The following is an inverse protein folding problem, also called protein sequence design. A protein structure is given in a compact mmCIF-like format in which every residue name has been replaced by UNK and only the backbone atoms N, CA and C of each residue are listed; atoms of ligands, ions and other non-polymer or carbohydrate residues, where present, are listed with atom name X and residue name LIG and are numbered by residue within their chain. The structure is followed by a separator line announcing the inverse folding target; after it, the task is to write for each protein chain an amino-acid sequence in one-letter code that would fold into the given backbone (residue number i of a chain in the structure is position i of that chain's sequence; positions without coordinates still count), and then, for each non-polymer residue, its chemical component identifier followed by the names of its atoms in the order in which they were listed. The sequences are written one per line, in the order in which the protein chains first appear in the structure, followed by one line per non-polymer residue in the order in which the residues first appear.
data_IF_174849696974
#
_entry.id   IF_174849696974
#
_cell.length_a   1.000
_cell.length_b   1.000
_cell.length_c   1.000
_cell.angle_alpha   90.00
_cell.angle_beta   90.00
_cell.angle_gamma   90.00
#
_symmetry.space_group_name_H-M   'P 1'
#
loop_
_entity.id
_entity.type
_entity.pdbx_description
1 polymer ?
#
# COMPACT_ATOMS: atom_id res chain seq x y z
N UNK A 1 23.77 23.74 -9.49
CA UNK A 1 23.15 22.19 -9.13
C UNK A 1 22.51 22.37 -7.98
N UNK A 2 20.87 22.70 -8.89
CA UNK A 2 19.46 22.78 -8.32
C UNK A 2 19.28 21.41 -7.37
N UNK A 3 20.04 21.15 -6.34
CA UNK A 3 19.31 19.49 -5.79
C UNK A 3 17.73 19.82 -5.54
N UNK A 4 17.23 19.27 -6.76
CA UNK A 4 16.01 18.47 -6.71
C UNK A 4 15.12 18.11 -5.32
N UNK A 5 14.81 18.94 -4.39
CA UNK A 5 14.53 18.31 -3.53
C UNK A 5 13.59 17.09 -3.81
N UNK A 6 14.02 15.90 -3.54
CA UNK A 6 12.90 14.52 -3.54
C UNK A 6 11.31 14.89 -3.22
N UNK A 7 10.26 14.89 -4.05
CA UNK A 7 8.77 15.24 -3.75
C UNK A 7 8.77 13.80 -2.56
N UNK A 8 7.89 14.67 -1.22
CA UNK A 8 7.77 13.34 -0.19
C UNK A 8 5.75 13.66 -0.40
N UNK A 9 5.21 12.55 0.38
CA UNK A 9 4.14 11.79 0.16
C UNK A 9 3.58 13.35 1.07
N UNK A 10 4.26 13.90 2.38
CA UNK A 10 3.89 14.94 3.40
C UNK A 10 3.49 16.33 1.88
N UNK A 11 4.60 16.84 1.52
CA UNK A 11 4.60 17.39 0.13
C UNK A 11 3.44 17.59 -0.53
N UNK A 12 3.09 16.51 -1.28
CA UNK A 12 2.14 15.80 -1.89
C UNK A 12 1.02 16.45 -1.32
N UNK A 13 0.83 15.96 -0.14
CA UNK A 13 -0.25 16.45 0.65
C UNK A 13 -0.62 18.16 1.43
N UNK A 14 0.21 18.85 1.65
CA UNK A 14 0.45 20.13 1.67
C UNK A 14 0.41 21.20 0.71
N UNK A 15 0.79 20.24 -0.89
CA UNK A 15 0.60 21.49 -2.06
C UNK A 15 0.15 20.14 -3.13
N UNK A 16 -1.17 19.91 -3.56
CA UNK A 16 -1.43 18.70 -4.34
C UNK A 16 -1.11 18.96 -5.84
N UNK A 17 -0.27 18.44 -6.60
CA UNK A 17 0.23 18.78 -7.90
C UNK A 17 -0.65 18.29 -8.97
N UNK A 18 -1.98 17.92 -8.51
CA UNK A 18 -3.18 18.01 -9.26
C UNK A 18 -3.46 19.32 -9.34
N UNK A 19 -3.46 20.35 -8.07
CA UNK A 19 -4.34 21.69 -8.26
C UNK A 19 -5.64 21.77 -7.31
N UNK A 20 -5.99 20.08 -7.32
CA UNK A 20 -6.50 20.22 -6.08
C UNK A 20 -6.85 20.81 -5.10
N UNK A 21 -7.80 21.45 -4.27
CA UNK A 21 -7.95 22.00 -2.94
C UNK A 21 -7.37 21.28 -1.68
N UNK A 22 -7.43 19.56 -1.73
CA UNK A 22 -6.69 18.71 -1.04
C UNK A 22 -5.91 17.90 -1.84
N UNK A 23 -4.97 16.87 -1.63
CA UNK A 23 -4.44 15.93 -2.30
C UNK A 23 -5.22 14.61 -2.15
N UNK A 24 -5.60 13.66 -3.19
CA UNK A 24 -6.32 12.41 -3.01
C UNK A 24 -5.25 11.49 -3.57
N UNK A 25 -5.40 10.40 -3.00
CA UNK A 25 -4.46 9.60 -3.14
C UNK A 25 -5.12 7.85 -3.62
N UNK A 26 -5.58 7.33 -4.44
CA UNK A 26 -6.65 6.44 -4.82
C UNK A 26 -5.98 5.17 -5.00
N UNK A 27 -6.00 3.97 -4.52
CA UNK A 27 -6.09 2.94 -4.67
C UNK A 27 -7.40 2.50 -5.77
N UNK A 28 -6.71 2.45 -7.27
CA UNK A 28 -8.15 2.51 -8.30
C UNK A 28 -7.65 0.87 -9.39
N UNK A 29 -6.94 0.08 -8.15
CA UNK A 29 -6.73 -1.33 -9.26
C UNK A 29 -7.73 -1.88 -10.13
N UNK A 30 -8.77 -2.12 -9.19
CA UNK A 30 -9.97 -3.03 -9.04
C UNK A 30 -10.54 -1.97 -10.05
N UNK A 31 -10.72 -1.24 -10.54
CA UNK A 31 -11.56 -0.15 -10.99
C UNK A 31 -11.04 0.29 -12.33
N UNK A 32 -9.84 0.26 -12.57
CA UNK A 32 -8.79 0.17 -13.40
C UNK A 32 -8.80 -1.15 -14.45
N UNK A 33 -8.94 -2.36 -13.63
CA UNK A 33 -9.09 -3.40 -14.06
C UNK A 33 -10.36 -3.82 -14.87
N UNK A 34 -11.13 -3.62 -13.88
CA UNK A 34 -12.62 -3.46 -14.43
C UNK A 34 -13.25 -2.67 -16.14
N UNK A 35 -12.44 -1.50 -15.64
CA UNK A 35 -12.68 -0.44 -17.28
C UNK A 35 -11.65 -0.39 -18.45
N UNK A 36 -10.47 -0.38 -18.35
CA UNK A 36 -9.00 -0.78 -18.95
C UNK A 36 -9.24 -1.98 -19.50
N UNK A 37 -9.06 -3.23 -18.70
CA UNK A 37 -8.73 -4.29 -19.14
C UNK A 37 -9.85 -5.33 -19.70
N UNK A 38 -10.93 -4.72 -19.30
CA UNK A 38 -12.55 -5.55 -19.83
C UNK A 38 -12.69 -6.86 -19.89
N UNK A 39 -12.00 -7.46 -18.44
CA UNK A 39 -11.90 -9.11 -18.61
C UNK A 39 -10.67 -9.91 -18.65
N UNK A 40 -9.77 -8.71 -19.10
CA UNK A 40 -8.01 -9.47 -19.32
C UNK A 40 -7.13 -9.55 -18.07
N UNK A 41 -6.38 -10.09 -18.21
CA UNK A 41 -5.99 -10.40 -16.79
C UNK A 41 -5.07 -9.23 -16.25
N UNK A 42 -4.87 -8.57 -14.86
CA UNK A 42 -3.84 -7.89 -14.94
C UNK A 42 -2.57 -8.29 -15.05
N UNK A 43 -1.83 -7.54 -15.96
CA UNK A 43 -0.25 -8.08 -16.59
C UNK A 43 0.99 -8.14 -15.26
N UNK A 44 0.27 -8.73 -14.30
CA UNK A 44 1.62 -8.90 -13.10
C UNK A 44 3.14 -9.77 -13.50
N UNK A 45 3.16 -10.53 -14.28
CA UNK A 45 3.93 -11.39 -14.97
C UNK A 45 5.26 -10.02 -15.77
N UNK A 46 4.77 -9.22 -16.19
CA UNK A 46 5.47 -8.26 -17.13
C UNK A 46 5.21 -6.75 -16.13
N UNK A 47 6.02 -6.16 -15.60
CA UNK A 47 6.65 -4.64 -15.20
C UNK A 47 6.32 -3.31 -15.74
N UNK A 48 6.61 -3.91 -17.08
CA UNK A 48 6.10 -2.56 -18.59
C UNK A 48 4.74 -2.32 -18.78
N UNK A 49 4.46 -3.87 -18.92
CA UNK A 49 2.94 -3.65 -19.37
C UNK A 49 1.91 -3.47 -17.86
N UNK A 50 2.54 -3.57 -16.83
CA UNK A 50 1.43 -3.18 -16.15
C UNK A 50 1.77 -1.76 -15.33
N UNK A 51 3.07 -1.43 -15.25
CA UNK A 51 3.09 0.04 -15.40
C UNK A 51 2.23 0.97 -16.68
N UNK A 52 2.32 0.75 -17.99
CA UNK A 52 1.54 1.16 -18.90
C UNK A 52 -0.11 1.28 -18.56
N UNK A 53 -0.59 -0.02 -18.18
CA UNK A 53 -1.53 -0.25 -17.46
C UNK A 53 -2.19 0.97 -16.57
N UNK A 54 -1.31 0.91 -15.72
CA UNK A 54 -1.38 2.15 -14.34
C UNK A 54 -1.49 2.99 -14.89
N UNK A 55 -0.39 3.78 -16.02
CA UNK A 55 -0.50 4.58 -15.99
C UNK A 55 -1.77 5.44 -17.18
N UNK A 56 -2.30 4.40 -18.10
CA UNK A 56 -3.53 5.16 -18.44
C UNK A 56 -4.74 5.10 -17.47
N UNK A 57 -5.11 4.53 -16.32
CA UNK A 57 -5.82 4.76 -14.99
C UNK A 57 -5.34 6.20 -14.50
N UNK A 58 -4.16 6.49 -14.20
CA UNK A 58 -3.53 7.55 -13.75
C UNK A 58 -3.79 8.85 -14.42
N UNK A 59 -3.44 8.47 -16.01
CA UNK A 59 -4.31 9.52 -16.38
C UNK A 59 -5.82 10.13 -16.93
N UNK A 60 -6.45 9.32 -16.42
CA UNK A 60 -8.07 9.37 -16.51
C UNK A 60 -8.37 10.09 -15.44
N UNK A 61 -7.81 9.04 -14.12
CA UNK A 61 -8.32 9.60 -12.35
C UNK A 61 -7.29 10.97 -11.79
N UNK A 62 -6.36 11.38 -12.44
CA UNK A 62 -5.63 12.13 -11.87
C UNK A 62 -4.90 11.76 -10.33
N UNK A 63 -4.67 11.29 -10.09
CA UNK A 63 -4.57 11.21 -8.13
C UNK A 63 -3.04 11.76 -8.04
N UNK A 64 -2.88 12.23 -7.11
CA UNK A 64 -2.00 13.03 -6.92
C UNK A 64 -0.48 12.18 -6.56
N UNK A 65 -0.44 10.82 -6.30
CA UNK A 65 0.53 9.71 -6.18
C UNK A 65 0.26 8.95 -6.80
N UNK A 66 1.50 8.11 -7.38
CA UNK A 66 1.16 6.70 -8.11
C UNK A 66 1.52 5.86 -6.75
N UNK A 67 0.13 5.20 -6.17
CA UNK A 67 0.23 4.18 -4.91
C UNK A 67 0.01 2.91 -5.93
N UNK A 68 1.38 1.83 -5.39
CA UNK A 68 1.55 0.92 -5.84
C UNK A 68 1.31 -0.27 -4.30
N UNK A 69 0.41 -1.14 -4.04
CA UNK A 69 0.05 -1.73 -3.81
C UNK A 69 1.21 -3.16 -3.82
N UNK A 70 1.80 -3.07 -2.47
CA UNK A 70 2.49 -4.46 -2.66
C UNK A 70 2.04 -5.94 -1.95
N UNK A 71 1.24 -6.01 -1.62
CA UNK A 71 0.06 -6.78 -1.09
C UNK A 71 0.09 -7.52 -2.12
N UNK A 72 -0.99 -6.69 -2.89
CA UNK A 72 -1.54 -7.61 -4.14
C UNK A 72 -0.23 -8.45 -4.94
N UNK A 73 1.03 -7.53 -5.46
CA UNK A 73 1.94 -7.89 -5.43
C UNK A 73 2.33 -9.27 -5.19
N UNK A 74 2.15 -9.96 -3.66
CA UNK A 74 3.07 -10.56 -3.35
C UNK A 74 1.95 -11.74 -3.24
N UNK A 75 0.30 -11.47 -3.10
CA UNK A 75 -0.81 -12.23 -3.45
C UNK A 75 -0.54 -13.18 -4.56
N UNK A 76 -0.21 -12.52 -6.53
CA UNK A 76 0.10 -12.84 -7.46
C UNK A 76 1.56 -13.84 -7.26
N UNK A 77 2.19 -13.09 -6.84
CA UNK A 77 3.69 -14.47 -6.74
C UNK A 77 3.75 -15.38 -6.12
N UNK A 78 3.14 -15.22 -4.74
CA UNK A 78 2.72 -16.54 -4.49
C UNK A 78 1.79 -17.39 -4.38
N UNK A 79 0.94 -16.93 -5.53
CA UNK A 79 0.19 -17.91 -5.78
C UNK A 79 0.70 -19.45 -6.31
N UNK A 80 0.14 -20.59 -6.25
CA UNK A 80 0.49 -21.82 -5.91
C UNK A 80 2.58 -21.58 -6.16
N UNK A 81 2.88 -21.15 -5.37
CA UNK A 81 4.28 -21.50 -4.74
C UNK A 81 4.51 -22.38 -3.51
N UNK A 82 4.17 -24.02 -3.80
CA UNK A 82 4.39 -24.67 -3.01
C UNK A 82 5.85 -24.80 -2.21
N UNK A 83 6.54 -24.25 -2.29
CA UNK A 83 8.02 -24.63 -2.33
C UNK A 83 8.17 -23.37 -1.32
N UNK A 84 7.79 -22.05 -0.79
CA UNK A 84 7.65 -21.29 0.09
C UNK A 84 7.04 -21.56 0.94
N UNK A 85 5.52 -22.00 0.53
CA UNK A 85 4.89 -22.16 1.72
C UNK A 85 4.86 -23.59 2.44
N UNK A 86 5.86 -24.19 1.57
CA UNK A 86 6.40 -25.52 2.92
C UNK A 86 7.81 -25.08 3.40
N UNK A 87 8.83 -23.95 3.31
CA UNK A 87 9.47 -23.05 3.95
C UNK A 87 8.73 -22.60 4.97
N UNK A 88 8.21 -21.66 5.44
CA UNK A 88 7.00 -20.85 5.70
C UNK A 88 6.46 -22.30 6.96
N UNK A 89 5.81 -23.35 6.91
CA UNK A 89 5.55 -23.72 7.74
C UNK A 89 7.20 -24.97 8.27
N UNK A 90 8.23 -25.30 7.65
CA UNK A 90 9.34 -25.50 8.15
C UNK A 90 9.52 -25.72 10.18
N UNK A 91 8.80 -24.03 10.42
CA UNK A 91 8.71 -23.84 12.12
C UNK A 91 7.54 -23.50 12.76
N UNK A 92 7.14 -23.60 13.92
CA UNK A 92 6.07 -22.90 14.57
C UNK A 92 6.26 -21.76 15.14
N UNK A 93 7.59 -21.59 15.49
CA UNK A 93 7.71 -20.13 15.92
C UNK A 93 7.32 -18.35 15.68
N UNK A 94 6.68 -17.74 16.32
CA UNK A 94 6.12 -16.63 16.11
C UNK A 94 7.36 -15.73 15.42
N UNK A 95 6.69 -15.15 13.86
CA UNK A 95 7.42 -14.64 12.95
C UNK A 95 8.40 -15.25 12.26
N UNK A 96 8.59 -16.54 12.27
CA UNK A 96 9.29 -17.42 10.96
C UNK A 96 8.59 -17.00 10.14
N UNK A 97 7.64 -17.75 9.45
CA UNK A 97 6.69 -17.86 8.20
C UNK A 97 7.68 -16.48 7.71
N UNK A 98 6.96 -15.24 8.34
CA UNK A 98 7.13 -13.90 7.92
C UNK A 98 8.66 -13.79 7.87
N UNK A 99 9.51 -13.99 8.09
CA UNK A 99 10.73 -13.86 8.22
C UNK A 99 10.98 -14.53 6.88
N UNK A 100 11.10 -15.90 6.77
CA UNK A 100 10.70 -16.46 5.43
C UNK A 100 10.24 -16.52 4.51
N UNK A 101 9.43 -15.75 4.36
CA UNK A 101 8.34 -14.72 3.05
C UNK A 101 9.72 -13.56 2.97
N UNK A 102 9.68 -12.85 3.66
CA UNK A 102 10.67 -11.75 3.40
C UNK A 102 11.89 -11.94 2.94
N UNK A 103 12.49 -13.10 3.43
CA UNK A 103 13.97 -13.75 3.03
C UNK A 103 13.89 -14.74 1.58
N UNK A 104 12.99 -14.27 0.75
CA UNK A 104 13.33 -15.33 -0.31
C UNK A 104 13.68 -14.28 -1.69
N UNK A 105 15.06 -14.89 -1.91
CA UNK A 105 15.66 -14.18 -2.43
C UNK A 105 14.84 -13.59 -4.06
N UNK A 106 14.15 -15.09 -4.76
CA UNK A 106 14.23 -14.43 -5.90
C UNK A 106 12.49 -14.11 -5.56
N UNK A 107 11.58 -14.18 -4.77
CA UNK A 107 10.22 -13.41 -4.67
C UNK A 107 10.66 -11.71 -4.26
N UNK A 108 11.46 -11.72 -3.55
CA UNK A 108 12.53 -10.06 -3.26
C UNK A 108 12.93 -9.51 -4.82
N UNK A 109 13.85 -10.56 -5.27
CA UNK A 109 14.29 -10.09 -6.72
C UNK A 109 12.88 -9.47 -7.47
N UNK A 110 12.03 -10.47 -7.75
CA UNK A 110 10.92 -9.85 -8.85
C UNK A 110 10.05 -8.67 -8.41
N UNK A 111 9.75 -9.19 -6.82
CA UNK A 111 8.88 -7.10 -6.28
C UNK A 111 9.72 -6.28 -6.94
N UNK A 112 11.57 -6.44 -6.41
CA UNK A 112 12.22 -5.06 -6.54
C UNK A 112 12.52 -4.65 -8.10
N UNK A 113 12.70 -5.28 -8.99
CA UNK A 113 12.46 -5.30 -10.39
C UNK A 113 11.37 -4.90 -10.65
N UNK A 114 10.83 -5.14 -10.19
CA UNK A 114 8.92 -4.89 -10.33
C UNK A 114 8.54 -3.40 -10.02
N UNK A 115 8.98 -3.38 -8.92
CA UNK A 115 9.06 -1.72 -8.40
C UNK A 115 10.13 -0.57 -9.04
N UNK A 116 10.94 -1.26 -9.07
CA UNK A 116 12.05 -0.59 -9.94
C UNK A 116 11.57 -0.24 -11.33
N UNK A 117 10.73 -0.68 -11.96
CA UNK A 117 10.27 -0.76 -13.57
C UNK A 117 8.91 0.44 -13.07
N UNK A 118 8.28 0.38 -12.07
CA UNK A 118 7.09 1.10 -11.65
C UNK A 118 7.32 2.78 -11.40
N UNK A 119 8.51 2.59 -10.69
CA UNK A 119 8.70 4.22 -9.77
C UNK A 119 9.65 4.93 -11.04
N UNK A 120 10.26 4.22 -11.83
CA UNK A 120 11.08 4.77 -13.16
C UNK A 120 9.99 5.04 -14.33
N UNK A 121 8.87 4.63 -14.06
CA UNK A 121 7.81 5.17 -15.37
C UNK A 121 6.97 5.67 -14.71
N UNK A 122 6.44 5.93 -13.33
CA UNK A 122 5.45 6.86 -12.74
C UNK A 122 5.87 8.16 -12.65
N UNK A 123 4.75 8.96 -12.90
CA UNK A 123 4.99 10.31 -13.60
C UNK A 123 4.46 11.45 -11.76
N UNK A 124 3.64 10.00 -11.26
CA UNK A 124 3.33 10.96 -9.79
C UNK A 124 4.65 10.43 -9.08
N UNK A 125 4.64 11.05 -7.93
CA UNK A 125 5.67 10.85 -6.58
C UNK A 125 4.70 9.40 -6.48
N UNK A 126 5.50 8.44 -6.04
CA UNK A 126 5.56 6.86 -6.09
C UNK A 126 4.88 6.87 -4.21
N UNK A 127 4.09 6.07 -4.25
CA UNK A 127 4.06 5.91 -2.82
C UNK A 127 3.99 3.94 -2.90
N UNK A 128 4.28 3.61 -1.83
CA UNK A 128 4.55 2.02 -1.44
C UNK A 128 3.37 1.75 -0.23
N UNK A 129 2.20 0.96 -0.55
CA UNK A 129 1.31 0.58 0.35
C UNK A 129 1.79 -0.79 0.32
N UNK A 130 1.87 -1.21 2.05
CA UNK A 130 2.49 -2.53 2.20
C UNK A 130 1.49 -3.00 3.46
N UNK A 131 1.01 -4.26 3.92
CA UNK A 131 0.38 -4.46 4.95
C UNK A 131 1.59 -3.99 6.02
N UNK A 132 0.65 -3.61 7.12
CA UNK A 132 1.19 -3.14 8.48
C UNK A 132 2.09 -4.34 8.74
N UNK A 133 3.45 -4.48 9.98
CA UNK A 133 3.78 -5.51 10.32
C UNK A 133 3.22 -6.51 11.20
N UNK A 134 2.03 -5.72 12.30
CA UNK A 134 1.16 -6.92 12.74
C UNK A 134 0.30 -7.71 11.38
N UNK A 135 -0.21 -6.73 10.58
CA UNK A 135 -1.31 -7.30 9.68
C UNK A 135 -0.30 -8.78 9.11
N UNK A 136 1.11 -8.44 7.96
CA UNK A 136 2.34 -9.25 7.70
C UNK A 136 2.11 -10.65 8.36
N UNK A 137 2.49 -10.12 9.51
CA UNK A 137 2.59 -11.56 10.77
C UNK A 137 1.79 -12.60 11.35
N UNK A 138 0.37 -11.57 11.15
CA UNK A 138 -1.41 -12.29 10.96
C UNK A 138 -1.31 -13.26 9.45
N UNK A 139 -1.28 -12.69 8.76
CA UNK A 139 -1.63 -13.12 7.44
C UNK A 139 -0.65 -14.47 7.14
N UNK A 140 0.97 -14.27 7.74
CA UNK A 140 1.36 -15.93 7.90
C UNK A 140 1.24 -16.66 9.15
N UNK A 141 1.12 -16.12 9.85
CA UNK A 141 0.78 -16.96 11.59
C UNK A 141 -0.01 -18.11 10.89
N UNK A 142 -0.78 -18.40 9.83
CA UNK A 142 -1.46 -19.66 9.71
C UNK A 142 -0.33 -20.64 9.31
N UNK A 143 0.76 -20.59 8.97
CA UNK A 143 2.15 -21.37 8.55
C UNK A 143 2.29 -22.12 9.54
N UNK A 144 2.26 -21.29 10.81
CA UNK A 144 2.92 -21.83 12.43
C UNK A 144 2.05 -22.98 12.32
N UNK A 145 0.71 -23.34 11.98
CA UNK A 145 0.10 -24.88 12.49
C UNK A 145 -0.96 -23.96 13.61
N UNK A 146 -0.83 -22.43 13.94
CA UNK A 146 -1.75 -22.30 15.12
C UNK A 146 -3.12 -21.32 14.35
N UNK A 147 -4.36 -22.27 14.63
CA UNK A 147 -5.50 -21.83 14.26
C UNK A 147 -6.25 -20.05 14.33
N UNK A 148 -5.59 -19.27 15.18
CA UNK A 148 -5.79 -17.92 15.47
C UNK A 148 -4.74 -17.14 15.79
N UNK A 149 -4.70 -15.98 15.49
CA UNK A 149 -3.66 -14.74 16.05
C UNK A 149 -3.68 -14.33 17.37
N UNK A 150 -4.57 -15.04 18.87
CA UNK A 150 -5.08 -14.51 19.75
C UNK A 150 -3.30 -14.24 20.87
N UNK A 151 -2.83 -15.07 20.51
CA UNK A 151 -1.58 -14.51 20.93
C UNK A 151 -0.66 -13.72 20.56
N UNK A 152 -1.15 -13.18 19.44
CA UNK A 152 -0.09 -11.41 18.68
C UNK A 152 -0.53 -10.59 19.48
N UNK A 153 0.90 -9.92 20.07
CA UNK A 153 0.68 -8.41 20.81
C UNK A 153 1.96 -7.56 20.04
N UNK A 154 1.41 -5.94 20.83
CA UNK A 154 2.34 -5.17 20.00
C UNK A 154 3.87 -5.45 20.18
N UNK A 155 4.45 -6.92 20.45
CA UNK A 155 5.57 -6.55 21.24
C UNK A 155 5.99 -7.43 19.70
N UNK A 156 5.19 -8.54 19.50
CA UNK A 156 5.37 -9.19 18.02
C UNK A 156 5.56 -8.40 16.78
N UNK A 157 4.69 -7.65 17.21
CA UNK A 157 4.44 -6.48 15.94
C UNK A 157 5.56 -5.47 15.54
N UNK A 158 6.37 -5.42 16.96
CA UNK A 158 7.36 -4.37 17.15
C UNK A 158 8.73 -5.51 16.39
N UNK A 159 8.79 -6.60 17.23
CA UNK A 159 9.60 -7.79 16.44
C UNK A 159 9.56 -7.90 14.83
N UNK A 160 8.53 -7.68 14.44
CA UNK A 160 8.50 -7.98 12.81
C UNK A 160 8.53 -6.98 12.04
N UNK A 161 8.64 -5.65 12.65
CA UNK A 161 9.15 -4.09 11.97
C UNK A 161 10.52 -4.29 12.00
N UNK A 162 11.37 -5.23 12.70
CA UNK A 162 12.73 -5.65 12.30
C UNK A 162 12.86 -6.56 10.85
N UNK A 163 12.03 -7.31 10.83
CA UNK A 163 11.97 -8.41 9.24
C UNK A 163 11.45 -7.18 8.08
N UNK A 164 10.67 -6.27 8.48
CA UNK A 164 10.43 -5.56 7.26
C UNK A 164 11.23 -4.71 7.25
N UNK A 165 11.89 -4.35 7.93
CA UNK A 165 12.90 -2.79 7.70
C UNK A 165 13.76 -3.43 6.88
N UNK A 166 14.50 -4.25 7.17
CA UNK A 166 15.60 -5.08 6.52
C UNK A 166 15.10 -5.26 5.59
N UNK A 167 14.05 -5.93 4.94
CA UNK A 167 13.22 -6.09 3.53
C UNK A 167 13.11 -5.27 2.71
N UNK A 168 12.58 -3.68 3.50
CA UNK A 168 12.54 -2.31 2.85
C UNK A 168 14.11 -1.73 2.35
N UNK A 169 14.88 -2.15 2.72
CA UNK A 169 16.34 -1.86 2.76
C UNK A 169 16.27 -1.88 0.98
N UNK A 170 16.14 -2.99 0.44
CA UNK A 170 16.10 -3.70 -0.83
C UNK A 170 15.94 -2.20 -1.72
N UNK A 171 14.60 -1.43 -1.39
CA UNK A 171 13.74 -0.36 -2.44
C UNK A 171 15.14 0.93 -2.44
N UNK A 172 16.15 0.70 -1.46
CA UNK A 172 16.84 2.33 -1.36
C UNK A 172 17.48 2.58 -2.38
N UNK A 173 17.17 3.85 -2.41
CA UNK A 173 17.76 4.79 -4.03
C UNK A 173 16.64 4.49 -4.62
N UNK A 174 15.44 4.04 -4.74
CA UNK A 174 14.20 3.96 -5.59
C UNK A 174 13.61 5.89 -5.32
N UNK A 175 13.12 6.38 -6.11
CA UNK A 175 12.34 7.63 -6.01
C UNK A 175 11.15 7.15 -5.60
N UNK A 176 11.19 6.84 -4.37
CA UNK A 176 9.45 6.61 -3.15
C UNK A 176 9.78 7.71 -2.65
N UNK A 177 8.26 8.30 -2.71
CA UNK A 177 7.68 9.44 -2.21
C UNK A 177 7.05 9.29 -0.57
N UNK A 178 6.78 7.85 -0.60
CA UNK A 178 6.19 7.47 1.10
C UNK A 178 5.79 6.27 1.33
N UNK A 179 5.90 5.68 2.36
CA UNK A 179 5.26 4.19 2.63
C UNK A 179 4.30 4.61 3.43
N UNK A 180 2.99 3.58 3.11
CA UNK A 180 1.98 3.71 3.98
C UNK A 180 1.61 1.96 4.27
N UNK A 181 1.74 2.08 5.77
CA UNK A 181 1.32 0.68 6.38
C UNK A 181 -0.54 0.48 6.42
N UNK A 182 -0.91 -0.13 5.40
CA UNK A 182 -1.92 -0.39 5.86
C UNK A 182 -2.35 -1.20 7.08
N UNK A 183 -3.34 -0.49 7.79
CA UNK A 183 -3.56 -1.68 9.24
C UNK A 183 -5.13 -2.27 9.34
N UNK A 184 -5.72 -1.87 8.49
CA UNK A 184 -7.42 -2.46 8.19
C UNK A 184 -6.89 -3.65 8.34
N UNK A 185 -8.38 -4.24 8.37
CA UNK A 185 -9.11 -5.34 9.22
C UNK A 185 -9.94 -6.00 7.64
N UNK A 186 -9.17 -6.84 6.70
CA UNK A 186 -10.04 -6.90 5.71
C UNK A 186 -11.53 -7.59 6.09
N UNK A 187 -12.11 -7.51 4.76
CA UNK A 187 -13.73 -8.06 5.18
C UNK A 187 -13.51 -9.37 5.31
N UNK A 188 -14.50 -9.64 6.37
CA UNK A 188 -14.53 -10.86 7.40
C UNK A 188 -14.13 -11.24 8.01
N UNK A 189 -12.58 -10.90 8.56
CA UNK A 189 -11.54 -10.85 9.38
C UNK A 189 -11.93 -10.76 10.55
N UNK A 190 -11.54 -11.23 11.36
CA UNK A 190 -11.30 -10.67 13.29
C UNK A 190 -10.81 -9.53 13.40
N UNK A 191 -11.38 -8.53 13.61
CA UNK A 191 -10.40 -7.75 14.45
C UNK A 191 -9.16 -8.07 15.24
N UNK A 192 -7.75 -7.82 14.53
CA UNK A 192 -6.62 -7.96 15.22
C UNK A 192 -6.61 -7.41 16.53
N UNK A 193 -5.11 -7.31 16.71
CA UNK A 193 -4.46 -6.37 17.64
C UNK A 193 -3.72 -5.45 17.01
N UNK A 194 -4.60 -3.49 17.45
CA UNK A 194 -4.27 -2.68 16.55
C UNK A 194 -3.06 -2.49 17.04
N UNK A 195 -2.07 -2.07 16.09
CA UNK A 195 -0.92 -1.44 16.72
C UNK A 195 -0.89 -0.35 16.62
N UNK A 196 -0.26 0.88 17.43
CA UNK A 196 -0.14 2.10 16.91
C UNK A 196 1.10 2.87 16.27
N UNK A 197 0.88 4.00 14.88
CA UNK A 197 2.27 3.75 13.95
C UNK A 197 3.47 4.16 14.45
N UNK A 198 3.79 4.42 16.00
CA UNK A 198 4.84 4.45 16.70
C UNK A 198 5.19 3.74 17.28
N UNK A 199 4.53 2.39 17.51
CA UNK A 199 5.02 1.17 17.60
C UNK A 199 6.66 0.58 16.46
N UNK A 200 6.35 1.36 15.55
CA UNK A 200 7.11 0.74 14.33
C UNK A 200 7.81 1.41 13.88
N UNK A 201 9.35 1.36 15.05
CA UNK A 201 10.27 2.03 15.37
C UNK A 201 11.41 1.63 14.03
N UNK A 202 11.31 0.90 14.24
CA UNK A 202 13.05 0.31 12.90
C UNK A 202 12.55 0.66 11.24
N UNK A 203 10.99 0.95 11.55
CA UNK A 203 10.56 1.13 10.55
C UNK A 203 10.50 2.80 9.92
N UNK A 204 9.93 3.19 10.93
CA UNK A 204 9.95 4.78 11.32
C UNK A 204 11.47 5.16 11.37
N UNK A 205 12.43 4.64 11.79
CA UNK A 205 13.91 5.15 11.33
C UNK A 205 14.23 4.93 10.24
N UNK A 206 13.96 3.77 9.34
CA UNK A 206 14.50 3.75 8.09
C UNK A 206 13.96 4.60 7.05
N UNK A 207 12.30 4.89 7.42
CA UNK A 207 12.00 5.76 6.63
C UNK A 207 12.31 6.97 6.73
N UNK A 208 12.31 7.90 7.84
CA UNK A 208 13.12 8.93 8.08
C UNK A 208 15.24 8.67 6.93
N UNK A 209 15.76 7.86 7.42
CA UNK A 209 17.18 7.86 6.86
C UNK A 209 16.74 7.83 5.43
N UNK A 210 15.67 7.04 4.88
CA UNK A 210 15.33 7.58 3.15
C UNK A 210 14.45 8.68 2.77
N UNK A 211 14.35 9.36 3.77
CA UNK A 211 13.50 10.52 3.71
C UNK A 211 12.13 10.24 2.56
N UNK A 212 11.50 8.73 3.44
CA UNK A 212 10.25 8.56 3.02
C UNK A 212 8.85 9.24 4.02
N UNK A 213 8.11 10.18 3.47
CA UNK A 213 7.09 9.98 4.42
C UNK A 213 6.33 8.54 4.55
N UNK A 214 6.52 8.40 6.13
CA UNK A 214 5.98 7.31 6.75
C UNK A 214 4.43 7.27 7.15
N UNK A 215 3.74 6.63 6.86
CA UNK A 215 1.65 6.31 7.49
C UNK A 215 1.16 5.76 8.08
N UNK A 216 0.47 5.53 8.04
CA UNK A 216 -0.40 4.18 8.54
C UNK A 216 -1.92 4.66 7.82
N UNK A 217 -2.45 3.59 7.54
CA UNK A 217 -3.90 3.40 7.10
C UNK A 217 -4.50 2.62 7.66
N UNK A 218 -5.57 3.06 8.78
CA UNK A 218 -6.61 2.60 9.17
C UNK A 218 -7.45 2.26 8.79
N UNK A 219 -9.01 2.18 9.16
CA UNK A 219 -10.15 1.34 8.89
C UNK A 219 -10.71 2.82 8.03
N UNK A 220 -10.56 4.03 8.78
CA UNK A 220 -11.33 5.11 8.46
C UNK A 220 -10.41 6.54 8.13
N UNK A 221 -8.98 6.07 8.42
CA UNK A 221 -8.33 7.35 8.44
C UNK A 221 -6.75 7.07 7.80
N UNK A 222 -5.99 7.85 7.42
CA UNK A 222 -4.89 8.05 7.21
C UNK A 222 -4.28 8.78 8.38
N UNK A 223 -2.88 8.47 8.78
CA UNK A 223 -1.85 9.45 9.46
C UNK A 223 -0.38 9.35 9.36
N UNK A 224 0.21 10.41 8.95
CA UNK A 224 1.20 10.38 8.92
C UNK A 224 2.28 10.47 9.96
N UNK A 225 3.27 9.82 10.13
CA UNK A 225 4.41 10.13 11.22
C UNK A 225 4.81 11.42 11.20
N UNK A 226 5.03 11.93 12.03
CA UNK A 226 5.66 13.50 12.38
C UNK A 226 4.70 14.45 11.58
N UNK A 227 3.80 14.84 11.29
CA UNK A 227 2.57 15.18 10.68
C UNK A 227 1.55 15.34 10.74
N UNK A 228 0.88 16.73 11.41
CA UNK A 228 -0.23 16.75 11.74
C UNK A 228 -1.64 16.66 10.75
N UNK A 229 -1.50 16.48 9.54
CA UNK A 229 -2.50 15.77 8.47
C UNK A 229 -2.89 14.68 8.83
N UNK A 230 -4.25 14.70 9.10
CA UNK A 230 -5.08 13.39 8.65
C UNK A 230 -5.84 12.97 7.66
N UNK A 231 -5.51 11.80 6.49
CA UNK A 231 -6.00 11.79 5.61
C UNK A 231 -8.13 11.02 6.05
N UNK A 232 -8.65 11.10 5.44
CA UNK A 232 -9.67 11.02 5.62
C UNK A 232 -10.11 9.89 4.62
N UNK A 233 -10.52 8.70 4.72
CA UNK A 233 -11.12 7.26 3.88
C UNK A 233 -12.23 7.95 3.40
N UNK A 234 -12.25 7.43 1.72
CA UNK A 234 -13.28 7.53 1.15
C UNK A 234 -14.13 6.71 0.79
N UNK A 235 -15.35 6.30 1.55
CA UNK A 235 -15.97 4.79 1.77
C UNK A 235 -16.41 4.43 0.30
N UNK A 236 -16.62 3.29 0.04
CA UNK A 236 -17.00 3.04 -1.42
C UNK A 236 -18.30 3.50 -1.91
N UNK A 237 -19.33 3.23 -1.25
CA UNK A 237 -20.44 4.13 -1.28
C UNK A 237 -20.23 5.47 -1.47
N UNK A 238 -19.25 6.32 -1.49
CA UNK A 238 -19.08 7.41 -2.30
C UNK A 238 -19.17 7.47 -4.05
N UNK A 239 -18.75 6.22 -4.23
CA UNK A 239 -18.27 6.50 -6.05
C UNK A 239 -19.93 5.23 -6.80
N UNK A 240 -20.47 4.88 -5.93
CA UNK A 240 -21.75 3.86 -5.93
C UNK A 240 -22.65 4.56 -5.93
N UNK A 241 -23.04 5.35 -5.01
CA UNK A 241 -24.14 5.78 -4.42
C UNK A 241 -23.76 7.48 -4.66
N UNK A 242 -25.10 7.82 -5.20
CA UNK A 242 -25.39 9.69 -5.64
C UNK A 242 -25.73 10.47 -4.29
N UNK A 243 -25.53 10.30 -3.13
CA UNK A 243 -25.62 10.98 -1.82
C UNK A 243 -25.03 10.66 -0.61
N UNK A 244 -23.25 10.62 -0.62
CA UNK A 244 -22.64 9.99 0.32
C UNK A 244 -21.73 11.58 0.11
N UNK A 245 -21.38 11.87 1.45
CA UNK A 245 -20.94 12.87 2.26
C UNK A 245 -19.99 12.31 2.47
N UNK A 246 -18.42 13.01 2.08
CA UNK A 246 -16.74 13.19 2.28
C UNK A 246 -16.72 13.25 3.64
N UNK A 247 -15.99 12.61 4.50
CA UNK A 247 -15.68 12.71 5.79
C UNK A 247 -14.74 13.85 5.56
N UNK A 248 -14.59 14.58 6.90
CA UNK A 248 -13.63 15.11 7.12
C UNK A 248 -12.37 15.08 7.15
N UNK A 249 -11.10 15.77 6.64
CA UNK A 249 -9.48 14.89 6.62
C UNK A 249 -8.86 16.28 6.03
N UNK A 250 -7.39 16.64 6.03
CA UNK A 250 -6.61 17.29 5.33
C UNK A 250 -6.10 17.17 3.59
N UNK A 251 -6.71 15.58 3.80
CA UNK A 251 -6.19 15.11 2.40
C UNK A 251 -7.27 13.77 2.35
N UNK A 252 -7.55 13.15 1.13
CA UNK A 252 -8.76 11.78 1.08
C UNK A 252 -7.77 11.07 0.61
N UNK A 253 -8.15 9.39 1.18
CA UNK A 253 -7.38 8.36 0.68
C UNK A 253 -8.58 7.52 0.34
N UNK A 254 -8.70 6.83 -0.88
CA UNK A 254 -9.74 5.84 -1.27
C UNK A 254 -9.41 4.63 -2.09
N UNK A 255 -10.56 3.64 -1.80
CA UNK A 255 -10.06 2.39 -3.03
C UNK A 255 -11.36 2.63 -3.96
N UNK A 256 -11.03 2.34 -5.44
CA UNK A 256 -12.52 2.81 -6.04
C UNK A 256 -12.71 1.52 -6.65
N UNK A 257 -13.90 1.47 -6.45
CA UNK A 257 -14.28 -0.62 -6.75
C UNK A 257 -14.70 -0.61 -7.86
N UNK A 258 -14.10 -1.95 -8.38
CA UNK A 258 -14.42 -2.18 -9.60
C UNK A 258 -16.11 -2.26 -10.32
N UNK A 259 -16.65 -1.91 -9.60
CA UNK A 259 -18.24 -1.68 -9.84
C UNK A 259 -18.64 -0.35 -10.23
N UNK A 260 -17.98 0.52 -9.88
CA UNK A 260 -18.30 1.55 -10.05
C UNK A 260 -17.98 2.38 -11.57
N UNK A 261 -18.96 2.82 -12.06
CA UNK A 261 -19.26 3.09 -13.58
C UNK A 261 -18.18 4.23 -13.83
N UNK A 262 -17.75 4.53 -15.19
CA UNK A 262 -16.68 5.83 -15.80
C UNK A 262 -17.50 6.98 -15.09
N UNK A 263 -18.61 7.12 -15.87
CA UNK A 263 -19.46 8.09 -15.52
C UNK A 263 -19.24 8.76 -13.92
N UNK A 264 -19.43 7.86 -13.53
CA UNK A 264 -20.25 8.18 -11.56
C UNK A 264 -18.72 8.74 -11.68
N UNK A 265 -17.66 7.91 -11.78
CA UNK A 265 -16.26 8.13 -10.90
C UNK A 265 -16.02 9.60 -11.32
N UNK A 266 -16.14 10.09 -13.08
CA UNK A 266 -15.44 11.07 -13.51
C UNK A 266 -16.24 12.27 -12.62
N UNK A 267 -17.82 12.28 -12.37
CA UNK A 267 -18.55 13.20 -11.47
C UNK A 267 -18.28 13.16 -10.68
N UNK A 268 -17.97 12.30 -9.98
CA UNK A 268 -17.68 12.21 -8.26
C UNK A 268 -15.99 12.94 -8.36
N UNK A 269 -14.76 12.92 -9.23
CA UNK A 269 -13.97 13.74 -9.25
C UNK A 269 -13.91 15.15 -9.38
N UNK A 270 -14.87 15.56 -9.96
CA UNK A 270 -15.17 16.84 -9.94
C UNK A 270 -15.91 17.78 -8.66
N UNK A 271 -16.50 16.57 -7.66
CA UNK A 271 -16.69 17.26 -6.61
C UNK A 271 -15.16 17.42 -5.70
N UNK A 272 -14.28 16.64 -5.76
CA UNK A 272 -12.98 16.74 -5.29
C UNK A 272 -12.05 18.13 -5.31
N UNK A 273 -13.15 18.65 -6.19
CA UNK A 273 -12.37 19.95 -6.97
C UNK A 273 -10.99 19.96 -8.36
#
# INVERSE_FOLDING_TARGET
MTTSTATTLANVVASPPSGRPKAVVFDHHEYAASVILRGRPVPWDNATAYAAFFAQAQGLLRPDVALLDLDRLYGHLQTGNTRLETAMAARSRTGFALRTLLGDEDLNRAVLDFVTVFAKTARQPVVLRIPSPMRWLMATHRFSGADDSSGLDADNAENASMYVSDWLRAFAGLPVAGLLLDNRTPAGASRGVHVPLEAYTPIANLAGNYRWTLGQLDDDRARLHGNAAVGAYIPAGFWLESDVELPAGDFYLGEIPGAASPEGVLARLETLG
#
